data_IF_595026752003
#
_entry.id   IF_595026752003
#
_cell.length_a   1.000
_cell.length_b   1.000
_cell.length_c   1.000
_cell.angle_alpha   90.00
_cell.angle_beta   90.00
_cell.angle_gamma   90.00
#
_symmetry.space_group_name_H-M   'P 1'
#
loop_
_entity.id
_entity.type
_entity.pdbx_description
1 polymer ?
#
# COMPACT_ATOMS: atom_id res chain seq x y z
N UNK A 1 28.00 -9.22 30.10
CA UNK A 1 27.01 -10.14 29.77
C UNK A 1 26.17 -9.50 28.91
N UNK A 2 25.98 -9.81 27.36
CA UNK A 2 25.27 -9.14 26.46
C UNK A 2 24.02 -8.91 26.52
N UNK A 3 23.54 -7.84 26.83
CA UNK A 3 21.89 -7.35 27.18
C UNK A 3 21.17 -8.40 26.08
N UNK A 4 20.43 -9.06 26.00
CA UNK A 4 19.29 -9.48 24.94
C UNK A 4 18.35 -8.36 24.55
N UNK A 5 18.52 -7.52 23.76
CA UNK A 5 17.65 -6.42 23.14
C UNK A 5 16.73 -7.18 22.76
N UNK A 6 15.00 -6.93 22.97
CA UNK A 6 13.66 -7.15 22.72
C UNK A 6 13.46 -5.99 21.70
N UNK A 7 13.95 -5.92 20.28
CA UNK A 7 13.15 -5.40 19.35
C UNK A 7 12.05 -5.06 18.83
N UNK A 8 11.35 -4.18 19.01
CA UNK A 8 9.90 -4.18 18.44
C UNK A 8 9.66 -5.17 17.29
N UNK A 9 10.41 -4.01 16.21
CA UNK A 9 10.59 -4.77 14.61
C UNK A 9 12.19 -5.39 14.28
N UNK A 10 12.06 -6.51 13.49
CA UNK A 10 13.07 -6.62 13.02
C UNK A 10 12.82 -7.94 12.02
N UNK A 11 13.54 -7.53 10.84
CA UNK A 11 13.05 -7.95 9.82
C UNK A 11 13.76 -9.81 9.60
N UNK A 12 12.91 -10.29 9.12
CA UNK A 12 12.99 -12.10 8.56
C UNK A 12 14.13 -11.94 7.47
N UNK A 13 15.67 -11.99 7.46
CA UNK A 13 15.69 -11.88 6.39
C UNK A 13 16.29 -13.77 5.35
N UNK A 14 15.94 -13.96 3.96
CA UNK A 14 16.16 -15.26 3.96
C UNK A 14 17.50 -15.70 3.99
N UNK A 15 18.31 -16.84 4.37
CA UNK A 15 19.58 -17.03 3.86
C UNK A 15 19.72 -16.31 2.70
N UNK A 16 21.28 -16.04 3.07
CA UNK A 16 21.59 -15.48 2.14
C UNK A 16 22.00 -16.21 0.61
N UNK A 17 22.20 -17.33 0.34
CA UNK A 17 22.82 -18.13 -0.48
C UNK A 17 21.86 -18.22 -1.07
N UNK A 18 20.47 -18.18 -0.69
CA UNK A 18 19.03 -18.44 -1.52
C UNK A 18 19.12 -17.62 -2.27
N UNK A 19 19.11 -16.09 -1.44
CA UNK A 19 18.99 -14.75 -1.94
C UNK A 19 20.32 -14.36 -3.29
N UNK A 20 21.33 -14.85 -3.28
CA UNK A 20 22.84 -14.78 -4.59
C UNK A 20 22.21 -15.22 -5.73
N UNK A 21 21.37 -16.11 -6.08
CA UNK A 21 21.10 -16.75 -7.46
C UNK A 21 20.16 -15.21 -7.98
N UNK A 22 19.19 -14.28 -7.40
CA UNK A 22 18.45 -13.83 -8.01
C UNK A 22 19.58 -12.61 -8.29
N UNK A 23 20.58 -11.77 -7.61
CA UNK A 23 21.12 -10.72 -7.69
C UNK A 23 22.05 -11.28 -9.10
N UNK A 24 23.07 -12.65 -9.20
CA UNK A 24 23.15 -12.93 -10.24
C UNK A 24 22.78 -12.26 -11.63
N UNK A 25 21.49 -13.09 -11.51
CA UNK A 25 20.50 -12.98 -12.73
C UNK A 25 20.24 -10.95 -13.16
N UNK A 26 20.48 -10.36 -12.23
CA UNK A 26 20.35 -8.54 -11.90
C UNK A 26 21.68 -8.51 -12.83
N UNK A 27 22.75 -9.09 -12.59
CA UNK A 27 23.94 -8.91 -13.02
C UNK A 27 23.69 -9.23 -14.20
N UNK A 28 23.67 -10.19 -14.90
CA UNK A 28 24.02 -10.53 -15.98
C UNK A 28 22.95 -9.74 -17.13
N UNK A 29 21.96 -9.74 -16.47
CA UNK A 29 20.88 -8.93 -17.83
C UNK A 29 21.06 -7.57 -17.80
N UNK A 30 21.94 -6.60 -16.52
CA UNK A 30 22.13 -5.14 -16.18
C UNK A 30 20.97 -4.58 -16.24
N UNK A 31 19.69 -5.23 -16.02
CA UNK A 31 18.53 -4.64 -15.69
C UNK A 31 17.89 -4.45 -14.32
N UNK A 32 18.14 -3.03 -13.73
CA UNK A 32 17.97 -3.05 -11.99
C UNK A 32 16.82 -2.53 -11.61
N UNK A 33 15.96 -1.54 -12.98
CA UNK A 33 14.72 -1.19 -12.29
C UNK A 33 13.57 -1.10 -13.39
N UNK A 34 12.12 -0.61 -13.60
CA UNK A 34 11.83 -0.08 -14.91
C UNK A 34 11.17 -1.21 -15.48
N UNK A 35 10.62 -2.19 -14.39
CA UNK A 35 9.60 -3.20 -15.28
C UNK A 35 10.36 -4.50 -15.41
N UNK A 36 11.88 -4.41 -15.03
CA UNK A 36 12.65 -5.83 -15.23
C UNK A 36 11.74 -7.14 -15.02
N UNK A 37 12.67 -8.18 -15.47
CA UNK A 37 12.10 -9.47 -14.80
C UNK A 37 10.86 -10.24 -13.61
N UNK A 38 12.06 -9.43 -12.50
CA UNK A 38 11.90 -9.95 -11.32
C UNK A 38 10.46 -9.06 -10.48
N UNK A 39 10.23 -7.69 -11.81
CA UNK A 39 9.11 -6.74 -11.07
C UNK A 39 8.13 -8.09 -12.35
N UNK A 40 8.08 -7.95 -12.83
CA UNK A 40 6.94 -8.64 -14.05
C UNK A 40 6.79 -10.28 -13.23
N UNK A 41 7.61 -10.41 -12.64
CA UNK A 41 6.92 -11.78 -12.11
C UNK A 41 6.43 -11.98 -10.66
N UNK A 42 7.07 -10.91 -9.64
CA UNK A 42 6.11 -10.18 -8.83
C UNK A 42 4.87 -10.20 -8.62
N UNK A 43 4.87 -8.93 -9.50
CA UNK A 43 2.90 -8.95 -10.20
C UNK A 43 2.39 -9.93 -10.73
N UNK A 44 2.74 -10.66 -11.03
CA UNK A 44 2.24 -12.24 -11.93
C UNK A 44 1.56 -12.86 -10.44
N UNK A 45 2.42 -13.13 -9.85
CA UNK A 45 2.44 -13.83 -8.38
C UNK A 45 1.72 -13.16 -7.40
N UNK A 46 1.79 -11.93 -7.46
CA UNK A 46 0.85 -11.54 -6.62
C UNK A 46 -0.88 -11.14 -7.40
N UNK A 47 -0.47 -11.07 -8.54
CA UNK A 47 -2.19 -11.43 -8.88
C UNK A 47 -2.89 -12.87 -8.60
N UNK A 48 -1.74 -13.63 -8.78
CA UNK A 48 -2.53 -14.96 -8.39
C UNK A 48 -2.95 -14.89 -7.11
N UNK A 49 -1.88 -14.63 -5.63
CA UNK A 49 -1.96 -14.62 -4.75
C UNK A 49 -3.28 -14.37 -4.14
N UNK A 50 -3.41 -13.24 -4.44
CA UNK A 50 -4.71 -12.04 -4.24
C UNK A 50 -5.70 -12.36 -4.82
N UNK A 51 -6.22 -13.10 -6.13
CA UNK A 51 -7.29 -12.71 -6.94
C UNK A 51 -7.42 -12.22 -7.63
N UNK A 52 -6.76 -10.82 -8.17
CA UNK A 52 -7.09 -10.11 -8.69
C UNK A 52 -6.37 -9.85 -9.59
N UNK A 53 -7.47 -9.27 -10.89
CA UNK A 53 -6.61 -9.53 -12.55
C UNK A 53 -5.69 -8.33 -12.55
N UNK A 54 -5.37 -7.47 -12.17
CA UNK A 54 -4.17 -6.39 -12.26
C UNK A 54 -3.84 -5.62 -10.39
N UNK A 55 -2.44 -5.69 -10.47
CA UNK A 55 -1.67 -4.92 -9.36
C UNK A 55 -0.74 -4.16 -10.33
N UNK A 56 -0.25 -2.88 -9.46
CA UNK A 56 0.36 -2.05 -10.02
C UNK A 56 2.07 -2.28 -8.92
N UNK A 57 2.92 -1.98 -8.74
CA UNK A 57 4.25 -2.04 -8.14
C UNK A 57 4.59 -0.52 -7.99
N UNK A 58 4.68 -0.50 -6.21
CA UNK A 58 5.47 1.39 -6.14
C UNK A 58 6.33 0.92 -5.15
N UNK A 59 7.25 2.14 -5.29
CA UNK A 59 8.53 1.88 -4.35
C UNK A 59 8.04 1.95 -2.97
N UNK A 60 7.04 2.21 -2.19
CA UNK A 60 6.27 2.47 -1.17
C UNK A 60 4.81 2.65 -0.95
N UNK A 61 4.29 2.31 0.30
CA UNK A 61 2.66 2.34 0.46
C UNK A 61 2.39 4.32 0.34
N UNK A 62 3.09 5.35 0.92
CA UNK A 62 2.53 6.48 0.55
C UNK A 62 2.90 6.39 -0.48
N UNK A 63 3.33 6.26 -1.95
CA UNK A 63 3.39 7.05 -2.84
C UNK A 63 2.47 5.94 -3.64
N UNK A 64 1.91 4.57 -3.17
CA UNK A 64 0.76 3.96 -3.97
C UNK A 64 -0.78 4.90 -3.60
N UNK A 65 -0.99 5.02 -2.50
CA UNK A 65 -2.06 6.02 -2.37
C UNK A 65 -2.07 7.08 -2.87
N UNK A 66 -0.86 7.72 -3.08
CA UNK A 66 -0.94 9.15 -3.43
C UNK A 66 -1.84 9.20 -5.24
N UNK A 67 -1.11 8.07 -5.70
CA UNK A 67 -1.07 7.24 -7.36
C UNK A 67 -2.37 7.04 -7.11
N UNK A 68 -2.78 6.13 -6.49
CA UNK A 68 -4.38 5.67 -6.02
C UNK A 68 -5.44 7.12 -6.43
N UNK A 69 -4.92 7.79 -5.27
CA UNK A 69 -6.16 9.22 -5.19
C UNK A 69 -6.16 9.85 -6.08
N UNK A 70 -4.72 10.60 -7.27
CA UNK A 70 -4.65 10.78 -8.74
C UNK A 70 -5.55 10.05 -9.63
N UNK A 71 -5.02 8.97 -9.43
CA UNK A 71 -5.82 8.34 -10.93
C UNK A 71 -7.14 7.91 -10.80
N UNK A 72 -7.92 8.17 -9.32
CA UNK A 72 -9.25 8.09 -9.18
C UNK A 72 -9.82 9.47 -9.24
N UNK A 73 -9.07 10.61 -9.27
CA UNK A 73 -9.16 11.95 -9.45
C UNK A 73 -10.32 12.56 -8.25
N UNK A 74 -10.00 12.47 -6.98
CA UNK A 74 -10.77 12.49 -5.50
C UNK A 74 -9.87 13.44 -4.99
N UNK A 75 -10.97 14.58 -4.61
CA UNK A 75 -10.37 16.05 -4.26
C UNK A 75 -11.94 16.11 -3.15
N UNK A 76 -11.66 17.24 -3.12
CA UNK A 76 -12.87 17.76 -1.95
C UNK A 76 -12.18 17.08 -0.18
N UNK A 77 -13.30 16.43 -0.02
CA UNK A 77 -13.46 15.68 1.75
C UNK A 77 -12.90 14.51 1.52
N UNK A 78 -12.24 13.36 2.57
CA UNK A 78 -12.17 11.97 2.51
C UNK A 78 -11.99 12.03 3.75
N UNK A 79 -12.96 11.45 4.49
CA UNK A 79 -13.61 10.71 5.71
C UNK A 79 -12.43 9.33 5.68
N UNK A 80 -11.74 9.69 7.11
CA UNK A 80 -10.12 8.54 7.67
C UNK A 80 -10.52 8.72 8.98
N UNK A 81 -9.67 8.27 9.75
CA UNK A 81 -9.62 8.12 11.16
C UNK A 81 -8.14 7.98 11.75
N UNK A 82 -8.15 9.24 12.28
CA UNK A 82 -6.91 9.46 13.08
C UNK A 82 -6.21 8.34 13.74
N UNK A 83 -6.56 6.85 14.04
CA UNK A 83 -6.51 5.93 14.56
C UNK A 83 -5.66 4.73 13.01
N UNK A 84 -4.76 5.12 13.13
CA UNK A 84 -4.14 5.07 11.69
C UNK A 84 -2.53 5.69 11.44
N UNK A 85 -1.95 4.88 10.23
CA UNK A 85 -0.69 5.39 10.10
C UNK A 85 -0.58 6.60 9.16
N UNK A 86 0.29 7.14 9.97
CA UNK A 86 0.49 8.81 9.14
C UNK A 86 0.54 8.98 7.59
N UNK A 87 0.61 8.16 7.57
CA UNK A 87 0.50 8.00 5.58
C UNK A 87 -0.41 8.00 4.86
N UNK A 88 -1.56 7.37 5.73
CA UNK A 88 -2.95 7.66 5.11
C UNK A 88 -3.76 9.79 4.76
N UNK A 89 -3.42 10.17 5.78
CA UNK A 89 -3.75 11.58 5.69
C UNK A 89 -2.55 12.32 5.24
N UNK A 90 -1.71 12.17 5.20
CA UNK A 90 -0.35 12.70 4.73
C UNK A 90 -0.73 12.80 3.05
N UNK A 91 -1.51 11.19 2.85
CA UNK A 91 -1.19 11.15 1.06
C UNK A 91 -2.42 11.80 0.88
N UNK A 92 -3.28 12.15 1.39
CA UNK A 92 -4.62 12.96 1.34
C UNK A 92 -4.09 14.22 1.11
N UNK A 93 -3.64 14.55 2.16
CA UNK A 93 -2.97 16.47 1.88
C UNK A 93 -1.74 16.36 0.70
N UNK A 94 -1.32 15.27 0.01
CA UNK A 94 -0.39 15.67 -0.54
C UNK A 94 -1.11 15.80 -2.43
N UNK A 95 -1.98 15.24 -2.02
CA UNK A 95 -3.27 15.76 -3.33
C UNK A 95 -4.15 16.69 -3.02
N UNK A 96 -4.02 17.54 -1.81
CA UNK A 96 -4.82 18.73 -1.79
C UNK A 96 -5.80 18.20 -1.49
N UNK A 97 -6.18 17.29 -0.62
CA UNK A 97 -7.53 16.81 0.09
C UNK A 97 -7.14 16.69 1.52
N UNK A 98 -8.45 17.49 1.66
CA UNK A 98 -8.54 17.36 3.16
C UNK A 98 -9.41 16.59 3.82
N UNK A 99 -8.41 16.03 4.57
CA UNK A 99 -9.01 14.80 5.30
C UNK A 99 -10.27 15.26 6.48
N UNK A 100 -11.25 14.32 6.85
CA UNK A 100 -11.98 14.46 7.62
C UNK A 100 -12.25 13.08 8.38
N UNK A 101 -11.98 13.70 9.94
CA UNK A 101 -11.68 12.20 10.75
C UNK A 101 -12.91 12.04 11.76
N UNK A 102 -13.14 10.48 11.22
CA UNK A 102 -14.31 9.76 12.17
C UNK A 102 -14.08 8.82 13.00
N UNK A 103 -14.30 8.86 14.67
CA UNK A 103 -13.73 8.52 15.51
C UNK A 103 -14.04 6.58 15.10
N UNK A 104 -13.54 5.75 15.89
CA UNK A 104 -13.23 4.84 15.85
C UNK A 104 -14.24 3.20 17.03
N UNK A 105 -14.69 2.57 16.66
CA UNK A 105 -15.51 1.51 17.54
C UNK A 105 -14.40 0.60 18.62
N UNK A 106 -14.04 0.91 19.86
CA UNK A 106 -13.42 0.37 20.49
C UNK A 106 -12.63 -0.95 20.69
N UNK A 107 -14.29 -1.48 20.37
CA UNK A 107 -14.45 -2.84 20.22
C UNK A 107 -13.86 -3.64 19.35
N UNK A 108 -13.79 -2.84 17.81
CA UNK A 108 -13.73 -3.00 16.43
C UNK A 108 -12.41 -1.91 15.92
N UNK A 109 -11.20 -1.41 16.69
CA UNK A 109 -10.72 -0.34 16.31
C UNK A 109 -9.93 -0.29 14.83
N UNK A 110 -9.90 -1.90 14.14
CA UNK A 110 -9.72 -1.82 13.10
C UNK A 110 -10.80 -2.32 12.33
N UNK A 111 -11.94 -2.50 12.60
CA UNK A 111 -13.38 -2.93 11.80
C UNK A 111 -14.08 -1.48 11.68
N UNK A 112 -13.64 -0.81 12.61
CA UNK A 112 -14.65 0.78 11.83
C UNK A 112 -13.99 1.15 10.67
N UNK A 113 -13.27 0.49 9.69
CA UNK A 113 -13.03 0.43 8.57
C UNK A 113 -13.84 0.17 7.86
N UNK A 114 -15.83 -0.16 8.37
CA UNK A 114 -16.09 0.46 7.33
C UNK A 114 -16.18 1.99 6.69
N UNK A 115 -16.13 2.93 7.68
CA UNK A 115 -15.85 3.90 6.94
C UNK A 115 -14.48 4.31 6.32
N UNK A 116 -13.59 3.19 5.87
CA UNK A 116 -12.10 3.43 5.55
C UNK A 116 -12.21 2.34 4.19
N UNK A 117 -12.83 1.25 4.50
CA UNK A 117 -13.00 0.68 3.12
C UNK A 117 -14.49 1.71 2.20
N UNK A 118 -15.20 2.40 3.23
CA UNK A 118 -15.72 3.20 1.69
C UNK A 118 -14.94 4.68 1.82
N UNK A 119 -13.66 4.35 1.28
CA UNK A 119 -13.17 5.97 0.30
C UNK A 119 -14.87 6.41 -0.47
N UNK A 120 -15.29 7.33 0.44
CA UNK A 120 -16.74 7.82 0.19
C UNK A 120 -16.76 8.92 -0.97
N UNK A 121 -16.55 7.98 -2.57
CA UNK A 121 -16.26 8.34 -3.39
C UNK A 121 -18.21 9.45 -3.72
N UNK A 122 -18.22 10.76 -2.61
CA UNK A 122 -18.86 11.61 -3.52
C UNK A 122 -19.16 11.68 -4.56
N UNK A 123 -19.74 11.15 -5.73
CA UNK A 123 -19.17 11.41 -7.28
C UNK A 123 -19.93 12.88 -7.63
N UNK A 124 -18.74 13.33 -7.52
CA UNK A 124 -19.06 14.77 -8.79
C UNK A 124 -18.51 14.38 -9.94
N UNK A 125 -19.50 13.67 -10.91
CA UNK A 125 -19.20 13.45 -12.17
C UNK A 125 -18.16 12.30 -12.72
N UNK A 126 -18.85 11.25 -13.41
CA UNK A 126 -18.44 10.68 -14.87
C UNK A 126 -17.51 10.13 -15.00
N UNK A 127 -17.64 8.79 -15.24
CA UNK A 127 -16.88 7.99 -15.96
C UNK A 127 -15.19 7.42 -15.92
N UNK A 128 -15.48 6.49 -15.19
CA UNK A 128 -14.62 5.20 -15.66
C UNK A 128 -14.67 3.93 -14.73
N UNK A 129 -14.72 2.96 -15.08
CA UNK A 129 -15.33 1.74 -14.78
C UNK A 129 -13.73 0.85 -14.58
N UNK A 130 -13.14 0.72 -13.36
CA UNK A 130 -12.67 0.05 -12.95
C UNK A 130 -12.18 0.20 -11.58
N UNK A 131 -12.49 -1.34 -11.14
CA UNK A 131 -12.99 -1.39 -9.25
C UNK A 131 -11.56 -1.79 -9.21
N UNK A 132 -10.41 -0.49 -8.47
CA UNK A 132 -9.35 -0.63 -8.45
C UNK A 132 -9.58 -0.83 -6.78
N UNK A 133 -9.13 -2.50 -6.21
CA UNK A 133 -9.11 -2.48 -5.16
C UNK A 133 -7.84 -2.22 -4.48
N UNK A 134 -8.10 -0.71 -3.53
CA UNK A 134 -7.09 -0.18 -2.70
C UNK A 134 -6.92 -1.48 -1.57
N UNK A 135 -6.24 -2.27 -1.14
CA UNK A 135 -5.97 -3.06 0.18
C UNK A 135 -5.27 -2.60 0.78
N UNK A 136 -6.35 -2.09 1.92
CA UNK A 136 -5.91 -1.09 2.75
C UNK A 136 -5.16 -1.84 4.09
N UNK A 137 -5.55 -2.98 4.13
CA UNK A 137 -4.97 -4.18 5.17
C UNK A 137 -3.34 -4.25 5.18
N UNK A 138 -2.63 -3.63 4.19
CA UNK A 138 -1.10 -3.91 4.13
C UNK A 138 -0.35 -2.84 5.01
N UNK A 139 -1.21 -1.32 4.90
CA UNK A 139 -0.89 -0.28 5.77
C UNK A 139 -1.02 0.02 7.31
N UNK A 140 -1.25 -0.99 7.92
CA UNK A 140 -1.53 -1.03 9.39
C UNK A 140 -0.50 -2.16 10.13
N UNK A 141 0.10 -2.48 9.19
CA UNK A 141 0.94 -3.21 9.78
C UNK A 141 2.16 -2.74 10.81
N UNK A 142 1.87 -1.43 10.97
CA UNK A 142 3.55 -0.82 11.72
C UNK A 142 2.91 0.92 12.48
#
# INVERSE_FOLDING_TARGET
MRKDNIFVTKPVLPPLDEFIPYLERIWDSKILTNGGGFHQQLEKKLCEHLGVEHICLFTNGTIALIIALKALRITGEVITTPYSFVATSHSLLWNGIKPVFADIDPKTPYAGAKAATYLFLVPMASTARGRIHLVPTLLSLW
#
